data_IF_762225274049
#
_entry.id   IF_762225274049
#
_cell.length_a   1.000
_cell.length_b   1.000
_cell.length_c   1.000
_cell.angle_alpha   90.00
_cell.angle_beta   90.00
_cell.angle_gamma   90.00
#
_symmetry.space_group_name_H-M   'P 1'
#
loop_
_entity.id
_entity.type
_entity.pdbx_description
1 polymer ?
#
# COMPACT_ATOMS: atom_id res chain seq x y z
N UNK A 1 -9.90 -13.07 -16.02
CA UNK A 1 -9.88 -12.69 -14.94
C UNK A 1 -8.49 -11.59 -14.94
N UNK A 2 -8.64 -10.55 -13.82
CA UNK A 2 -6.87 -10.37 -13.59
C UNK A 2 -6.55 -10.67 -11.76
N UNK A 3 -5.61 -10.52 -11.89
CA UNK A 3 -4.80 -10.50 -10.37
C UNK A 3 -4.24 -9.01 -10.48
N UNK A 4 -4.17 -8.71 -8.72
CA UNK A 4 -3.70 -7.32 -8.59
C UNK A 4 -2.64 -7.26 -7.19
N UNK A 5 -1.61 -7.10 -7.55
CA UNK A 5 -0.47 -6.50 -6.49
C UNK A 5 -0.66 -5.21 -6.25
N UNK A 6 -0.62 -5.21 -4.65
CA UNK A 6 -1.23 -3.99 -4.25
C UNK A 6 -0.10 -3.57 -3.13
N UNK A 7 -0.54 -2.76 -2.90
CA UNK A 7 0.31 -1.39 -1.43
C UNK A 7 -0.22 -0.99 -0.90
N UNK A 8 -0.65 -1.05 0.36
CA UNK A 8 -1.26 -0.19 1.16
C UNK A 8 -0.54 0.46 1.93
N UNK A 9 -1.12 1.73 2.60
CA UNK A 9 -0.21 2.34 3.47
C UNK A 9 -0.91 2.83 4.97
N UNK A 10 -0.38 2.32 5.79
CA UNK A 10 -0.87 2.85 7.33
C UNK A 10 -0.89 4.12 7.04
N UNK A 11 -2.35 4.88 7.68
CA UNK A 11 -2.48 6.19 7.65
C UNK A 11 -2.10 6.75 9.24
N UNK A 12 -1.47 5.34 9.87
CA UNK A 12 -1.55 6.31 11.62
C UNK A 12 0.01 6.07 12.18
N UNK A 13 0.75 5.32 10.88
CA UNK A 13 2.01 4.94 11.29
C UNK A 13 3.28 4.91 9.92
N UNK A 14 2.34 5.29 8.33
CA UNK A 14 2.78 5.23 7.34
C UNK A 14 3.51 3.41 6.48
N UNK A 15 2.92 2.57 8.13
CA UNK A 15 3.54 1.10 7.39
C UNK A 15 3.05 0.20 6.29
N UNK A 16 3.72 0.05 5.12
CA UNK A 16 3.35 -0.66 3.62
C UNK A 16 3.13 -2.21 4.17
N UNK A 17 1.73 -1.92 3.81
CA UNK A 17 1.44 -3.43 3.23
C UNK A 17 1.62 -3.82 2.18
N UNK A 18 2.16 -5.19 1.71
CA UNK A 18 2.10 -5.69 0.19
C UNK A 18 0.99 -6.73 -0.09
N UNK A 19 0.35 -7.34 -1.20
CA UNK A 19 -0.37 -8.60 -0.98
C UNK A 19 -0.79 -8.78 -2.61
N UNK A 20 -1.65 -9.47 -2.70
CA UNK A 20 -2.56 -9.71 -4.26
C UNK A 20 -3.79 -10.27 -3.89
N UNK A 21 -4.45 -10.08 -4.55
CA UNK A 21 -5.94 -10.73 -5.33
C UNK A 21 -6.41 -10.48 -6.25
N UNK A 22 -7.98 -10.88 -6.69
CA UNK A 22 -8.60 -10.70 -7.55
C UNK A 22 -9.76 -9.83 -7.40
N UNK A 23 -9.98 -8.85 -6.22
CA UNK A 23 -11.08 -8.01 -6.00
C UNK A 23 -10.06 -7.18 -4.75
N UNK A 24 -9.86 -5.93 -5.47
CA UNK A 24 -9.07 -5.43 -4.57
C UNK A 24 -10.00 -4.13 -3.56
N UNK A 25 -11.02 -3.52 -4.17
CA UNK A 25 -12.18 -3.06 -3.46
C UNK A 25 -12.87 -4.20 -2.15
N UNK A 26 -12.82 -5.07 -2.95
CA UNK A 26 -12.96 -6.32 -1.43
C UNK A 26 -12.09 -6.72 -0.11
N UNK A 27 -10.81 -6.59 -0.99
CA UNK A 27 -9.61 -6.55 -0.03
C UNK A 27 -9.08 -5.32 0.81
N UNK A 28 -9.39 -3.96 0.08
CA UNK A 28 -9.21 -3.05 0.97
C UNK A 28 -10.12 -2.91 1.81
N UNK A 29 -11.92 -3.24 1.99
CA UNK A 29 -12.56 -3.36 3.02
C UNK A 29 -12.47 -4.54 3.75
N UNK A 30 -11.58 -5.78 3.86
CA UNK A 30 -11.41 -6.55 4.98
C UNK A 30 -10.40 -5.95 5.42
N UNK A 31 -9.35 -5.25 4.84
CA UNK A 31 -8.48 -4.76 6.20
C UNK A 31 -8.85 -3.81 6.81
N UNK A 32 -9.75 -2.94 5.76
CA UNK A 32 -10.14 -1.75 6.94
C UNK A 32 -11.38 -2.19 8.18
N UNK A 33 -11.77 -3.33 8.15
CA UNK A 33 -12.64 -3.70 8.94
C UNK A 33 -11.93 -4.70 9.93
N UNK A 34 -10.36 -4.74 9.96
CA UNK A 34 -9.42 -5.53 11.12
C UNK A 34 -9.79 -7.08 10.48
N UNK A 35 -10.55 -7.54 9.88
CA UNK A 35 -10.46 -8.91 9.12
C UNK A 35 -8.86 -9.46 8.92
N UNK A 36 -7.91 -9.26 8.62
CA UNK A 36 -6.51 -9.78 9.13
C UNK A 36 -5.93 -9.46 9.94
N UNK A 37 -5.49 -10.40 10.46
CA UNK A 37 -5.22 -10.04 12.14
C UNK A 37 -3.66 -9.54 12.04
N UNK A 38 -2.87 -9.88 11.51
CA UNK A 38 -1.50 -8.82 11.38
C UNK A 38 -1.59 -7.49 10.68
N UNK A 39 -2.83 -7.36 10.10
CA UNK A 39 -2.79 -5.70 9.37
C UNK A 39 -3.69 -5.01 10.77
N UNK A 40 -4.06 -5.67 11.28
CA UNK A 40 -5.63 -4.74 12.01
C UNK A 40 -5.13 -3.49 12.90
N UNK A 41 -3.78 -4.00 13.54
CA UNK A 41 -3.16 -2.82 14.87
C UNK A 41 -2.88 -1.62 13.69
N UNK A 42 -2.90 -1.48 12.54
CA UNK A 42 -2.25 -0.43 11.73
C UNK A 42 -3.89 0.12 10.70
N UNK A 43 -4.84 0.05 11.06
CA UNK A 43 -5.91 1.02 10.62
C UNK A 43 -5.68 1.90 10.53
N UNK A 44 -6.57 3.63 10.08
CA UNK A 44 -7.10 3.00 8.54
C UNK A 44 -6.44 2.97 7.72
N UNK A 45 -6.41 1.96 6.28
CA UNK A 45 -5.19 1.39 5.29
C UNK A 45 -5.66 2.68 4.19
N UNK A 46 -5.01 2.94 3.65
CA UNK A 46 -4.71 3.91 2.30
C UNK A 46 -4.24 3.18 1.47
N UNK A 47 -5.05 2.46 -0.46
CA UNK A 47 -4.44 1.77 -1.26
C UNK A 47 -3.67 3.06 -2.26
N UNK A 48 -2.20 3.00 -2.29
CA UNK A 48 -1.68 4.08 -3.25
C UNK A 48 -0.80 3.22 -3.92
N UNK A 49 -1.15 2.44 -4.47
CA UNK A 49 -0.47 1.35 -5.85
C UNK A 49 -0.87 0.19 -5.78
N UNK A 50 -1.33 0.10 -7.07
CA UNK A 50 -1.56 -1.50 -7.83
C UNK A 50 -1.21 -1.88 -9.19
N UNK A 51 -0.71 -2.92 -9.46
CA UNK A 51 -0.50 -3.49 -10.66
C UNK A 51 -1.27 -5.13 -11.18
N UNK A 52 -1.87 -4.92 -12.62
CA UNK A 52 -2.74 -5.88 -12.63
C UNK A 52 -1.68 -6.64 -13.30
N UNK A 53 -1.98 -8.52 -13.44
CA UNK A 53 -1.60 -9.57 -13.85
C UNK A 53 -2.47 -10.14 -15.16
N UNK A 54 -2.81 -10.59 -15.70
CA UNK A 54 -3.21 -11.74 -16.64
C UNK A 54 -3.23 -13.22 -16.00
N UNK A 55 -1.74 -13.47 -15.50
CA UNK A 55 -1.33 -14.30 -14.75
C UNK A 55 -1.28 -14.38 -13.42
N UNK A 56 -1.70 -15.86 -12.98
CA UNK A 56 -1.30 -15.63 -11.01
C UNK A 56 -0.26 -15.70 -10.47
N UNK A 57 0.45 -16.33 -11.65
CA UNK A 57 2.36 -17.07 -10.98
C UNK A 57 3.43 -15.77 -11.44
N UNK A 58 2.70 -14.60 -12.16
CA UNK A 58 3.20 -13.57 -12.44
C UNK A 58 2.91 -12.50 -11.28
N UNK A 59 2.06 -12.11 -10.72
CA UNK A 59 1.48 -11.77 -9.65
C UNK A 59 2.12 -11.87 -8.37
N UNK A 60 2.32 -13.39 -8.21
CA UNK A 60 2.55 -13.86 -7.02
C UNK A 60 4.47 -13.76 -6.68
N UNK A 61 5.08 -14.01 -8.15
CA UNK A 61 6.11 -13.51 -8.43
C UNK A 61 7.07 -11.89 -8.06
N UNK A 62 5.34 -11.32 -8.26
CA UNK A 62 6.07 -9.89 -8.67
C UNK A 62 5.23 -9.50 -7.55
N UNK A 63 4.57 -9.91 -6.50
CA UNK A 63 4.27 -9.21 -4.89
C UNK A 63 5.85 -9.59 -4.14
N UNK A 64 6.22 -10.99 -4.52
CA UNK A 64 7.32 -11.92 -3.43
C UNK A 64 8.72 -10.63 -4.21
N UNK A 65 8.77 -10.18 -5.25
CA UNK A 65 9.86 -9.24 -5.48
C UNK A 65 9.65 -7.84 -4.55
N UNK A 66 8.06 -6.96 -4.59
CA UNK A 66 8.05 -5.89 -4.27
C UNK A 66 7.77 -5.90 -2.81
N UNK A 67 8.69 -7.12 -1.71
CA UNK A 67 8.56 -7.53 -0.66
C UNK A 67 9.89 -6.91 -0.50
N UNK A 68 11.42 -7.64 -1.21
CA UNK A 68 12.15 -7.45 -1.51
C UNK A 68 12.94 -5.74 -1.19
N UNK A 69 14.22 -5.83 -0.48
CA UNK A 69 14.59 -4.46 -1.02
C UNK A 69 14.97 -3.63 -2.22
N UNK A 70 15.18 -4.21 -3.34
CA UNK A 70 15.34 -4.52 -4.71
C UNK A 70 14.04 -3.79 -4.58
N UNK A 71 12.69 -4.62 -4.62
CA UNK A 71 11.28 -4.13 -4.94
C UNK A 71 10.82 -3.08 -4.25
N UNK A 72 11.21 -2.88 -3.07
CA UNK A 72 11.30 -1.56 -2.36
C UNK A 72 11.84 -0.32 -2.97
N UNK A 73 12.60 -0.33 -3.33
CA UNK A 73 14.11 0.97 -3.73
C UNK A 73 12.89 1.17 -5.07
N UNK A 74 12.29 0.17 -6.10
CA UNK A 74 11.34 0.35 -6.78
C UNK A 74 10.34 1.13 -6.87
N UNK A 75 9.49 0.86 -5.60
CA UNK A 75 8.05 1.37 -4.97
C UNK A 75 8.36 3.16 -4.81
N UNK A 76 9.57 3.05 -4.08
CA UNK A 76 10.02 4.18 -3.53
C UNK A 76 10.41 5.23 -4.46
N UNK A 77 10.93 4.52 -5.56
CA UNK A 77 11.03 5.55 -7.02
C UNK A 77 10.03 5.46 -7.91
N UNK A 78 9.27 4.58 -8.26
CA UNK A 78 7.94 4.88 -8.37
C UNK A 78 6.58 5.83 -7.94
N UNK A 79 6.71 5.75 -6.89
CA UNK A 79 5.58 6.56 -5.99
C UNK A 79 6.46 7.38 -5.39
N UNK A 80 7.39 8.29 -5.58
CA UNK A 80 8.48 9.64 -5.53
C UNK A 80 7.68 10.91 -4.62
N UNK A 81 6.53 10.85 -5.72
CA UNK A 81 6.23 12.18 -5.87
C UNK A 81 4.81 12.60 -4.86
N UNK A 82 4.39 10.66 -4.35
CA UNK A 82 3.45 10.75 -3.73
C UNK A 82 3.88 10.68 -1.86
N UNK A 83 4.92 10.00 -2.07
CA UNK A 83 5.59 9.45 -0.67
C UNK A 83 6.65 11.11 -0.30
N UNK A 84 6.76 12.07 -1.22
CA UNK A 84 7.40 13.54 -0.89
C UNK A 84 6.59 14.57 -0.52
N UNK A 85 5.00 14.33 -1.36
CA UNK A 85 3.44 14.59 -0.38
C UNK A 85 3.25 14.67 0.87
N UNK A 86 3.01 13.02 1.21
CA UNK A 86 2.96 12.76 2.74
C UNK A 86 3.84 13.30 3.64
N UNK A 87 5.28 13.62 2.96
CA UNK A 87 6.27 14.05 4.50
C UNK A 87 6.00 15.63 4.50
N UNK A 88 5.78 16.44 3.28
CA UNK A 88 5.13 17.67 3.81
C UNK A 88 3.62 17.84 4.65
N UNK A 89 2.89 17.03 4.43
CA UNK A 89 1.64 17.06 5.50
C UNK A 89 1.64 17.17 6.62
N UNK A 90 3.07 16.33 7.12
CA UNK A 90 3.62 15.91 8.61
C UNK A 90 4.14 17.27 9.11
N UNK A 91 4.79 18.53 8.03
CA UNK A 91 5.23 19.52 8.33
C UNK A 91 4.53 20.74 8.62
N UNK A 92 3.02 20.76 8.12
CA UNK A 92 2.29 22.02 7.99
C UNK A 92 1.40 21.85 9.06
N UNK A 93 1.49 20.82 10.24
CA UNK A 93 0.56 20.75 11.17
C UNK A 93 1.53 21.31 12.25
N UNK A 94 1.42 22.64 12.71
CA UNK A 94 1.52 23.45 14.02
C UNK A 94 0.65 24.35 13.65
N UNK A 95 -0.77 24.59 14.45
CA UNK A 95 -1.39 25.25 15.17
C UNK A 95 -1.72 26.54 14.15
N UNK A 96 -2.28 26.44 12.58
CA UNK A 96 -2.88 27.36 12.11
C UNK A 96 -3.73 27.82 11.89
N UNK A 97 -4.13 28.93 13.24
CA UNK A 97 -4.80 29.85 13.25
C UNK A 97 -4.43 30.73 12.28
N UNK A 98 -5.53 31.33 11.37
CA UNK A 98 -5.98 32.59 10.78
C UNK A 98 -7.06 33.41 11.46
#
# INVERSE_FOLDING_TARGET
MFFYVYVLQSMKNDTIYIGFTTDLKKRLQEHNLGLTSSTKRFLPWELIYYEACRNKQDAIRREKYLKTNQGGRLLKRRLKEYFFQSNKREVLLPGATI
#
